data_IF_798081607411
#
_entry.id   IF_798081607411
#
_cell.length_a   1.000
_cell.length_b   1.000
_cell.length_c   1.000
_cell.angle_alpha   90.00
_cell.angle_beta   90.00
_cell.angle_gamma   90.00
#
_symmetry.space_group_name_H-M   'P 1'
#
loop_
_entity.id
_entity.type
_entity.pdbx_description
1 polymer ?
#
# COMPACT_ATOMS: atom_id res chain seq x y z
N UNK A 1 -35.60 -26.66 24.11
CA UNK A 1 -34.73 -24.99 23.68
C UNK A 1 -34.08 -23.99 23.72
N UNK A 2 -32.90 -24.75 24.53
CA UNK A 2 -31.44 -24.07 24.32
C UNK A 2 -30.78 -24.51 23.35
N UNK A 3 -30.57 -25.44 23.18
CA UNK A 3 -29.71 -26.47 22.49
C UNK A 3 -30.24 -26.63 20.63
N UNK A 4 -31.18 -26.05 20.64
CA UNK A 4 -31.97 -25.86 19.43
C UNK A 4 -31.42 -24.52 18.87
N UNK A 5 -31.40 -23.32 20.10
CA UNK A 5 -31.44 -22.32 19.44
C UNK A 5 -29.31 -21.96 19.04
N UNK A 6 -28.66 -22.88 19.99
CA UNK A 6 -27.55 -23.19 19.92
C UNK A 6 -26.93 -23.48 18.43
N UNK A 7 -27.90 -24.62 17.96
CA UNK A 7 -27.53 -25.14 16.75
C UNK A 7 -27.99 -24.16 15.31
N UNK A 8 -28.96 -23.33 15.81
CA UNK A 8 -29.26 -22.09 15.06
C UNK A 8 -28.27 -20.80 15.06
N UNK A 9 -27.31 -20.51 15.58
CA UNK A 9 -26.33 -19.95 15.59
C UNK A 9 -24.88 -20.66 15.11
N UNK A 10 -24.62 -21.54 15.55
CA UNK A 10 -23.34 -21.92 15.14
C UNK A 10 -23.46 -22.74 14.21
N UNK A 11 -24.41 -23.56 13.29
CA UNK A 11 -24.42 -23.64 11.98
C UNK A 11 -24.26 -23.01 11.07
N UNK A 12 -24.90 -21.78 10.93
CA UNK A 12 -25.04 -20.58 9.95
C UNK A 12 -23.61 -20.32 10.49
N UNK A 13 -23.34 -20.05 11.70
CA UNK A 13 -21.36 -19.22 11.52
C UNK A 13 -20.39 -19.67 11.56
N UNK A 14 -20.58 -21.47 11.31
CA UNK A 14 -19.75 -22.43 11.14
C UNK A 14 -19.76 -22.61 9.74
N UNK A 15 -20.86 -22.68 8.46
CA UNK A 15 -20.84 -22.23 7.15
C UNK A 15 -20.47 -21.09 6.56
N UNK A 16 -20.69 -19.63 7.42
CA UNK A 16 -20.49 -19.06 7.33
C UNK A 16 -18.85 -18.72 7.33
N UNK A 17 -17.84 -19.09 8.55
CA UNK A 17 -16.88 -18.42 8.45
C UNK A 17 -15.83 -19.96 7.87
N UNK A 18 -16.57 -21.04 7.14
CA UNK A 18 -16.24 -22.18 6.46
C UNK A 18 -16.16 -21.94 4.81
N UNK A 19 -17.08 -20.96 4.62
CA UNK A 19 -17.31 -20.08 3.22
C UNK A 19 -16.71 -18.94 2.81
N UNK A 20 -16.54 -17.71 4.11
CA UNK A 20 -16.10 -16.70 3.50
C UNK A 20 -14.58 -16.08 4.24
N UNK A 21 -14.04 -17.01 5.07
CA UNK A 21 -12.56 -16.91 5.52
C UNK A 21 -11.91 -17.97 5.43
N UNK A 22 -11.46 -18.24 4.33
CA UNK A 22 -10.69 -19.27 3.39
C UNK A 22 -10.40 -20.76 3.77
N UNK A 23 -11.24 -21.16 3.15
CA UNK A 23 -11.44 -22.25 2.73
C UNK A 23 -9.99 -23.00 1.81
N UNK A 24 -9.08 -24.02 2.69
CA UNK A 24 -7.69 -23.97 1.55
C UNK A 24 -8.04 -24.15 0.22
N UNK A 25 -8.18 -23.43 -1.15
CA UNK A 25 -8.18 -23.72 -2.70
C UNK A 25 -6.96 -25.05 -2.22
N UNK A 26 -7.68 -26.40 -3.23
CA UNK A 26 -7.13 -27.26 -3.48
C UNK A 26 -6.41 -26.77 -4.79
N UNK A 27 -5.31 -27.75 -5.66
CA UNK A 27 -4.36 -27.36 -6.56
C UNK A 27 -5.19 -27.24 -7.77
N UNK A 28 -6.14 -28.03 -8.02
CA UNK A 28 -6.92 -27.72 -9.40
C UNK A 28 -7.72 -26.19 -8.76
N UNK A 29 -8.26 -25.93 -7.76
CA UNK A 29 -8.99 -24.70 -7.65
C UNK A 29 -7.87 -23.68 -7.79
N UNK A 30 -6.66 -24.24 -7.26
CA UNK A 30 -5.73 -22.59 -7.24
C UNK A 30 -5.14 -22.12 -8.75
N UNK A 31 -4.92 -23.30 -9.48
CA UNK A 31 -4.55 -23.28 -10.97
C UNK A 31 -5.53 -22.49 -12.30
N UNK A 32 -6.92 -22.88 -11.59
CA UNK A 32 -8.27 -21.81 -11.70
C UNK A 32 -8.67 -20.78 -11.75
N UNK A 33 -8.21 -20.52 -10.17
CA UNK A 33 -8.53 -19.21 -10.10
C UNK A 33 -7.52 -18.54 -10.31
N UNK A 34 -6.32 -18.68 -10.68
CA UNK A 34 -4.83 -17.75 -11.37
C UNK A 34 -5.57 -17.75 -12.81
N UNK A 35 -5.91 -18.61 -13.46
CA UNK A 35 -6.48 -17.96 -14.75
C UNK A 35 -7.71 -17.72 -14.95
N UNK A 36 -8.45 -16.89 -14.34
CA UNK A 36 -10.33 -16.59 -14.02
C UNK A 36 -10.15 -14.77 -14.35
N UNK A 37 -9.96 -14.62 -15.15
CA UNK A 37 -9.83 -13.22 -16.32
C UNK A 37 -11.26 -13.01 -15.91
N UNK A 38 -12.01 -13.66 -15.66
CA UNK A 38 -13.67 -12.32 -15.40
C UNK A 38 -13.64 -12.32 -14.22
N UNK A 39 -13.23 -13.03 -13.08
CA UNK A 39 -12.99 -12.77 -11.59
C UNK A 39 -11.85 -12.44 -11.21
N UNK A 40 -11.38 -10.74 -11.14
CA UNK A 40 -9.97 -10.79 -10.29
C UNK A 40 -10.22 -11.25 -9.19
N UNK A 41 -11.05 -11.29 -8.11
CA UNK A 41 -10.88 -11.57 -6.77
C UNK A 41 -10.80 -12.93 -6.35
N UNK A 42 -10.91 -13.30 -7.60
CA UNK A 42 -10.07 -15.22 -7.71
C UNK A 42 -9.03 -15.26 -7.80
N UNK A 43 -8.26 -14.32 -8.53
CA UNK A 43 -6.89 -14.02 -8.77
C UNK A 43 -5.92 -13.57 -7.50
N UNK A 44 -6.86 -12.67 -6.89
CA UNK A 44 -6.30 -12.17 -5.55
C UNK A 44 -6.57 -13.25 -4.42
N UNK A 45 -7.39 -13.85 -4.60
CA UNK A 45 -7.98 -15.21 -3.42
C UNK A 45 -6.45 -16.03 -3.65
N UNK A 46 -6.40 -16.54 -5.08
CA UNK A 46 -5.16 -17.64 -5.21
C UNK A 46 -3.79 -16.84 -4.88
N UNK A 47 -3.20 -15.73 -5.49
CA UNK A 47 -2.30 -15.06 -4.67
C UNK A 47 -2.03 -14.93 -3.00
N UNK A 48 -3.12 -14.70 -2.30
CA UNK A 48 -3.21 -15.03 -1.20
C UNK A 48 -3.11 -15.90 -0.34
N UNK A 49 -3.61 -17.27 -0.80
CA UNK A 49 -3.38 -18.58 -0.45
C UNK A 49 -1.82 -18.81 -0.87
N UNK A 50 -1.29 -18.20 -2.19
CA UNK A 50 0.18 -18.51 -2.01
C UNK A 50 1.17 -18.10 -1.49
N UNK A 51 0.75 -16.75 -0.85
CA UNK A 51 1.25 -16.22 0.43
C UNK A 51 1.17 -17.07 1.80
N UNK A 52 0.43 -17.43 2.03
CA UNK A 52 -0.17 -18.46 3.27
C UNK A 52 0.76 -19.38 3.34
N UNK A 53 0.67 -20.24 1.94
CA UNK A 53 2.07 -21.42 1.96
C UNK A 53 3.28 -21.00 2.08
N UNK A 54 3.74 -19.88 1.22
CA UNK A 54 5.05 -19.16 1.46
C UNK A 54 5.10 -19.57 3.03
N UNK A 55 4.87 -18.43 3.71
CA UNK A 55 4.83 -18.25 5.18
C UNK A 55 4.88 -19.51 5.97
N UNK A 56 3.75 -20.56 5.58
CA UNK A 56 4.02 -21.78 6.06
C UNK A 56 5.43 -22.39 5.98
N UNK A 57 6.18 -22.67 4.89
CA UNK A 57 7.13 -23.08 4.14
C UNK A 57 7.28 -24.12 3.19
N UNK A 58 5.78 -24.34 2.56
CA UNK A 58 5.50 -25.67 1.71
C UNK A 58 6.02 -25.24 0.26
N UNK A 59 7.15 -26.40 0.35
CA UNK A 59 7.83 -26.20 -0.65
C UNK A 59 7.02 -26.59 -2.28
N UNK A 60 5.93 -26.78 -2.49
CA UNK A 60 4.94 -27.39 -3.29
C UNK A 60 4.10 -26.00 -4.35
N UNK A 61 4.90 -25.04 -3.09
CA UNK A 61 4.11 -23.65 -3.85
C UNK A 61 4.55 -22.92 -5.06
N UNK A 62 6.08 -23.47 -4.88
CA UNK A 62 6.77 -23.08 -6.16
C UNK A 62 6.60 -23.42 -7.58
N UNK A 63 5.78 -24.40 -7.68
CA UNK A 63 4.62 -24.15 -9.00
C UNK A 63 4.58 -23.07 -9.43
N UNK A 64 3.45 -22.42 -8.69
CA UNK A 64 2.73 -21.08 -9.01
C UNK A 64 3.73 -19.87 -9.01
N UNK A 65 5.12 -20.11 -8.84
CA UNK A 65 5.78 -18.88 -9.04
C UNK A 65 5.47 -17.92 -9.84
N UNK A 66 6.19 -18.39 -11.26
CA UNK A 66 5.49 -18.41 -12.57
C UNK A 66 4.34 -17.07 -13.07
N UNK A 67 3.16 -18.08 -12.04
CA UNK A 67 1.89 -17.01 -12.35
C UNK A 67 1.73 -15.82 -11.34
N UNK A 68 2.41 -15.59 -10.35
CA UNK A 68 2.78 -15.08 -9.32
C UNK A 68 3.71 -13.69 -10.28
N UNK A 69 4.57 -14.22 -11.08
CA UNK A 69 5.14 -13.35 -11.81
C UNK A 69 4.49 -12.47 -12.73
N UNK A 70 3.30 -13.47 -13.61
CA UNK A 70 3.02 -13.19 -14.73
C UNK A 70 1.47 -12.26 -14.09
N UNK A 71 1.17 -12.22 -12.65
CA UNK A 71 0.65 -11.16 -12.42
C UNK A 71 0.81 -9.66 -12.14
N UNK A 72 2.29 -9.53 -12.27
CA UNK A 72 2.86 -8.26 -12.50
C UNK A 72 2.36 -7.02 -13.40
N UNK A 73 1.71 -7.99 -14.22
CA UNK A 73 1.36 -7.08 -15.76
C UNK A 73 0.08 -7.24 -16.26
N UNK A 74 -1.07 -7.73 -14.96
CA UNK A 74 -2.51 -7.52 -14.87
C UNK A 74 -2.66 -5.98 -15.26
N UNK A 75 -3.73 -5.63 -16.14
CA UNK A 75 -4.11 -4.57 -16.51
C UNK A 75 -5.00 -3.85 -14.82
N UNK A 76 -5.53 -4.81 -13.77
CA UNK A 76 -6.34 -4.19 -12.46
C UNK A 76 -4.85 -3.77 -11.74
N UNK A 77 -4.67 -2.60 -11.28
CA UNK A 77 -3.29 -2.31 -10.14
C UNK A 77 -3.80 -3.26 -8.95
N UNK A 78 -5.30 -3.91 -8.30
CA UNK A 78 -5.17 -4.42 -6.97
C UNK A 78 -4.33 -5.91 -7.22
N UNK A 79 -4.22 -6.01 -8.79
CA UNK A 79 -3.87 -7.58 -8.75
C UNK A 79 -2.53 -7.86 -8.47
N UNK A 80 -1.63 -6.75 -9.56
CA UNK A 80 -0.19 -6.32 -9.43
C UNK A 80 0.18 -5.82 -8.04
N UNK A 81 -0.70 -5.01 -7.22
CA UNK A 81 -0.01 -5.07 -6.25
C UNK A 81 -0.33 -6.09 -4.66
N UNK A 82 -1.18 -6.95 -5.14
CA UNK A 82 -1.71 -8.48 -4.67
C UNK A 82 0.04 -8.96 -5.17
N UNK A 83 0.33 -9.12 -5.94
CA UNK A 83 1.99 -9.59 -7.01
C UNK A 83 2.94 -9.52 -5.94
N UNK A 84 2.95 -7.95 -5.67
CA UNK A 84 4.06 -7.54 -5.06
C UNK A 84 4.09 -8.05 -4.07
N UNK A 85 3.29 -7.83 -3.27
CA UNK A 85 3.28 -8.51 -1.56
C UNK A 85 3.60 -9.49 -1.59
N UNK A 86 3.00 -10.90 -2.03
CA UNK A 86 3.04 -12.25 -2.36
C UNK A 86 4.48 -12.14 -2.45
N UNK A 87 5.72 -11.84 -3.30
CA UNK A 87 7.04 -11.98 -3.67
C UNK A 87 7.51 -11.55 -3.00
N UNK A 88 7.32 -10.76 -2.28
CA UNK A 88 7.99 -9.85 -1.24
C UNK A 88 7.76 -11.14 0.31
N UNK A 89 6.90 -12.52 0.30
CA UNK A 89 6.99 -13.31 1.36
C UNK A 89 8.00 -14.46 0.94
N UNK A 90 8.85 -14.53 -0.58
CA UNK A 90 9.77 -15.49 -0.09
C UNK A 90 11.16 -14.33 -0.92
N UNK A 91 12.10 -14.07 -0.30
CA UNK A 91 13.27 -12.89 -0.12
C UNK A 91 14.27 -14.07 -1.01
N UNK A 92 13.75 -15.24 -1.18
CA UNK A 92 15.09 -16.53 -1.37
C UNK A 92 15.27 -16.82 -3.24
N UNK A 93 13.79 -15.72 -3.83
CA UNK A 93 13.78 -16.30 -4.93
C UNK A 93 14.46 -15.39 -5.94
N UNK A 94 15.45 -14.96 -6.55
CA UNK A 94 15.65 -14.17 -7.56
C UNK A 94 14.97 -13.44 -8.40
N UNK A 95 13.91 -14.52 -9.39
CA UNK A 95 13.03 -13.86 -10.56
C UNK A 95 12.22 -12.72 -9.50
N UNK A 96 11.71 -12.87 -8.30
CA UNK A 96 10.70 -12.27 -7.70
C UNK A 96 11.30 -10.94 -7.26
N UNK A 97 12.82 -10.94 -6.86
CA UNK A 97 13.11 -9.65 -7.17
C UNK A 97 13.71 -8.88 -7.91
N UNK A 98 13.78 -9.76 -9.33
CA UNK A 98 13.84 -9.03 -10.41
C UNK A 98 12.52 -8.15 -10.89
N UNK A 99 11.62 -9.26 -10.58
CA UNK A 99 10.17 -8.45 -10.82
C UNK A 99 9.64 -7.52 -9.97
N UNK A 100 10.20 -7.23 -8.59
CA UNK A 100 9.56 -6.10 -8.08
C UNK A 100 10.89 -5.06 -8.06
N UNK A 101 11.45 -5.08 -8.69
CA UNK A 101 12.63 -4.09 -9.01
C UNK A 101 12.03 -3.41 -10.21
N UNK A 102 11.29 -4.44 -11.43
CA UNK A 102 10.36 -3.23 -12.68
C UNK A 102 9.54 -2.79 -11.92
N UNK A 103 8.36 -3.36 -10.97
CA UNK A 103 7.35 -3.07 -10.43
C UNK A 103 7.54 -1.19 -9.48
N UNK A 104 8.90 -1.19 -9.63
CA UNK A 104 9.42 0.21 -8.91
C UNK A 104 8.66 0.98 -9.77
N UNK A 105 8.63 0.85 -11.75
CA UNK A 105 8.15 1.92 -12.44
C UNK A 105 7.05 1.54 -12.63
N UNK A 106 6.21 1.22 -11.90
CA UNK A 106 4.19 0.77 -12.22
C UNK A 106 3.78 2.13 -12.19
N UNK A 107 2.75 2.72 -13.33
CA UNK A 107 2.00 4.14 -12.95
C UNK A 107 1.04 4.07 -11.78
N UNK A 108 0.67 2.77 -11.17
CA UNK A 108 -0.24 3.06 -9.65
C UNK A 108 0.71 2.96 -8.69
N UNK A 109 0.82 3.70 -8.00
CA UNK A 109 1.73 4.54 -6.46
C UNK A 109 1.42 3.22 -5.68
N UNK A 110 -0.06 2.83 -5.67
CA UNK A 110 0.23 1.40 -4.42
C UNK A 110 1.14 0.48 -4.84
N UNK A 111 0.87 0.10 -6.09
CA UNK A 111 1.79 -0.92 -6.64
C UNK A 111 3.28 -0.71 -6.30
N UNK A 112 3.70 0.46 -6.80
CA UNK A 112 5.19 0.80 -6.45
C UNK A 112 5.53 0.88 -4.54
N UNK A 113 4.51 1.38 -4.02
CA UNK A 113 5.20 1.17 -1.90
C UNK A 113 4.78 0.01 -2.19
N UNK A 114 3.95 -1.20 -2.31
CA UNK A 114 4.08 -2.51 -2.50
C UNK A 114 5.69 -3.12 -2.70
N UNK A 115 5.95 -2.91 -3.78
CA UNK A 115 7.08 -3.35 -4.08
C UNK A 115 8.37 -2.70 -3.57
N UNK A 116 8.41 -1.60 -3.30
CA UNK A 116 9.53 -0.61 -2.30
C UNK A 116 9.55 -1.63 -0.90
N UNK A 117 8.46 -1.51 -0.18
CA UNK A 117 8.04 -2.49 1.01
C UNK A 117 8.66 -4.07 0.87
N UNK A 118 8.35 -4.44 -0.41
CA UNK A 118 8.78 -6.30 -0.76
C UNK A 118 10.35 -6.24 -0.73
N UNK A 119 11.03 -5.21 -1.27
CA UNK A 119 12.08 -5.34 -1.40
C UNK A 119 12.89 -5.48 -0.08
N UNK A 120 12.54 -4.41 0.60
CA UNK A 120 12.89 -4.26 1.98
C UNK A 120 13.64 -5.61 2.82
N UNK A 121 12.45 -7.01 2.23
CA UNK A 121 13.26 -7.97 2.41
C UNK A 121 13.85 -8.75 1.81
N UNK A 122 14.35 -8.38 0.50
CA UNK A 122 15.30 -8.91 -0.17
C UNK A 122 16.61 -7.86 0.66
N UNK A 123 16.41 -7.28 1.66
CA UNK A 123 17.93 -6.11 2.30
C UNK A 123 17.91 -5.50 0.96
N UNK A 124 17.38 -4.77 0.10
CA UNK A 124 17.56 -4.10 -1.48
C UNK A 124 16.91 -2.77 -1.51
N UNK A 125 17.97 -1.58 -1.10
CA UNK A 125 17.64 -0.31 -0.97
C UNK A 125 17.02 0.45 -2.58
N UNK A 126 16.99 -0.44 -3.52
CA UNK A 126 16.64 0.43 -4.66
C UNK A 126 14.96 0.56 -4.48
N UNK A 127 14.43 0.67 -3.38
CA UNK A 127 12.80 1.16 -3.71
C UNK A 127 13.42 2.36 -2.40
N UNK A 128 14.03 2.57 -2.31
CA UNK A 128 14.32 3.75 -0.98
C UNK A 128 13.13 5.37 -1.40
N UNK A 129 13.49 5.53 -2.40
CA UNK A 129 12.86 6.51 -3.42
C UNK A 129 11.23 6.76 -3.02
N UNK A 130 10.96 5.65 -3.21
CA UNK A 130 9.51 5.26 -3.54
C UNK A 130 8.91 5.05 -1.65
N UNK A 131 10.17 4.79 -0.68
CA UNK A 131 9.38 4.71 0.84
C UNK A 131 9.93 6.26 1.59
N UNK A 132 10.49 7.17 0.83
CA UNK A 132 10.47 8.57 0.90
C UNK A 132 9.40 9.14 0.33
N UNK A 133 8.82 8.87 -0.79
CA UNK A 133 7.22 9.28 -1.09
C UNK A 133 6.18 9.28 -0.03
N UNK A 134 6.56 7.74 -0.09
CA UNK A 134 5.65 7.52 0.98
C UNK A 134 5.28 7.90 2.60
N UNK A 135 6.50 8.84 2.82
CA UNK A 135 6.47 9.13 3.89
C UNK A 135 6.17 11.44 3.56
N UNK A 136 6.26 11.82 2.85
CA UNK A 136 5.95 12.87 2.07
C UNK A 136 4.45 13.21 1.67
N UNK A 137 4.11 14.53 2.65
CA UNK A 137 2.79 15.00 2.18
C UNK A 137 2.58 15.62 0.50
N UNK A 138 1.39 15.20 0.20
CA UNK A 138 1.12 15.39 -1.40
C UNK A 138 0.60 16.98 -1.69
N UNK A 139 0.58 17.76 -2.35
CA UNK A 139 -0.22 18.79 -2.39
C UNK A 139 -1.14 18.02 -4.09
N UNK A 140 -2.01 18.14 -3.97
CA UNK A 140 -3.06 17.96 -4.94
C UNK A 140 -3.60 19.36 -5.53
N UNK A 141 -3.81 19.68 -6.98
CA UNK A 141 -3.82 20.38 -8.06
C UNK A 141 -4.97 20.39 -8.64
N UNK A 142 -5.31 22.12 -8.93
CA UNK A 142 -6.86 21.68 -9.68
C UNK A 142 -6.30 21.32 -11.54
N UNK A 143 -6.78 19.92 -12.21
CA UNK A 143 -6.42 19.93 -13.46
C UNK A 143 -6.99 20.36 -14.71
N UNK A 144 -7.88 21.59 -14.36
CA UNK A 144 -8.92 22.42 -15.15
C UNK A 144 -8.96 23.83 -14.30
N UNK A 145 -9.58 25.07 -15.20
CA UNK A 145 -9.39 26.05 -14.27
C UNK A 145 -11.44 25.65 -14.36
N UNK A 146 -12.17 26.42 -12.95
CA UNK A 146 -13.62 26.40 -13.14
C UNK A 146 -13.59 26.36 -11.19
N UNK A 147 -14.88 25.96 -10.67
CA UNK A 147 -15.44 26.21 -9.54
C UNK A 147 -15.18 24.90 -8.30
N UNK A 148 -14.39 24.94 -7.70
CA UNK A 148 -13.95 23.65 -6.46
C UNK A 148 -15.18 23.59 -5.38
N UNK A 149 -15.74 22.26 -5.67
CA UNK A 149 -16.48 21.70 -4.13
C UNK A 149 -15.88 20.81 -3.37
N UNK A 150 -15.56 20.69 -2.51
CA UNK A 150 -14.69 19.50 -1.87
C UNK A 150 -16.19 18.52 -0.91
N UNK A 151 -15.57 17.31 -0.82
CA UNK A 151 -16.20 16.53 -0.45
C UNK A 151 -16.17 15.60 1.10
N UNK A 152 -14.17 16.60 1.08
CA UNK A 152 -13.78 16.00 2.32
C UNK A 152 -13.50 17.60 3.22
N UNK A 153 -12.85 17.26 4.71
CA UNK A 153 -12.66 18.50 5.75
C UNK A 153 -11.59 18.26 6.23
N UNK A 154 -10.46 19.54 6.71
CA UNK A 154 -9.50 18.86 7.11
C UNK A 154 -9.39 17.96 8.29
N UNK A 155 -8.76 17.42 8.13
CA UNK A 155 -8.31 16.27 9.27
C UNK A 155 -8.96 15.09 9.22
N UNK A 156 -9.80 14.87 7.63
CA UNK A 156 -10.75 13.68 7.44
C UNK A 156 -9.83 12.62 7.32
N UNK A 157 -9.70 11.48 7.09
CA UNK A 157 -9.71 9.96 6.61
C UNK A 157 -10.45 10.29 5.66
N UNK A 158 -9.35 9.38 4.33
CA UNK A 158 -10.43 8.63 3.17
C UNK A 158 -9.34 7.84 2.50
N UNK A 159 -10.54 7.10 1.94
CA UNK A 159 -10.01 5.93 1.33
C UNK A 159 -9.65 6.10 -0.13
N UNK A 160 -8.68 4.93 -0.89
CA UNK A 160 -8.35 4.62 -2.27
C UNK A 160 -9.71 4.63 -3.06
N UNK A 161 -9.57 5.54 -3.63
CA UNK A 161 -10.90 5.56 -4.69
C UNK A 161 -11.59 7.23 -4.27
N UNK A 162 -11.79 7.55 -3.24
CA UNK A 162 -12.80 8.57 -2.83
C UNK A 162 -12.75 9.64 -3.50
N UNK A 163 -14.12 10.05 -3.50
CA UNK A 163 -13.62 11.58 -4.16
C UNK A 163 -13.72 12.34 -3.43
N UNK A 164 -12.61 13.53 -3.24
CA UNK A 164 -11.81 14.21 -2.64
C UNK A 164 -12.30 15.92 -2.92
N UNK A 165 -12.35 15.91 -3.86
CA UNK A 165 -13.20 17.47 -4.70
C UNK A 165 -13.87 17.12 -5.94
N UNK A 166 -14.36 18.36 -6.60
CA UNK A 166 -14.73 18.03 -7.82
C UNK A 166 -14.71 19.36 -8.60
N UNK A 167 -14.10 19.70 -9.44
CA UNK A 167 -14.12 20.80 -10.36
C UNK A 167 -15.12 21.26 -11.60
N UNK A 168 -16.24 22.42 -10.83
CA UNK A 168 -17.14 23.10 -12.21
C UNK A 168 -17.30 23.54 -13.11
N UNK A 169 -17.09 23.08 -14.45
CA UNK A 169 -16.36 23.58 -15.60
C UNK A 169 -17.63 24.54 -16.04
N UNK A 170 -17.82 25.49 -16.73
CA UNK A 170 -18.65 25.83 -17.81
C UNK A 170 -19.58 25.01 -18.41
N UNK A 171 -21.31 25.30 -18.63
CA UNK A 171 -21.75 24.28 -19.62
C UNK A 171 -21.99 23.06 -18.98
N UNK A 172 -21.79 22.36 -17.57
CA UNK A 172 -22.49 21.36 -16.42
C UNK A 172 -21.54 20.35 -16.89
N UNK A 173 -19.69 20.07 -17.32
CA UNK A 173 -18.78 19.54 -17.19
C UNK A 173 -18.03 19.69 -15.91
N UNK A 174 -18.15 18.48 -15.75
CA UNK A 174 -17.57 18.43 -14.03
C UNK A 174 -16.17 17.52 -14.16
N UNK A 175 -15.06 17.44 -13.56
CA UNK A 175 -13.40 16.74 -13.38
C UNK A 175 -13.33 16.65 -11.76
N UNK A 176 -13.86 14.92 -11.39
CA UNK A 176 -13.59 14.62 -9.90
C UNK A 176 -12.67 14.69 -9.72
N UNK A 177 -11.37 15.12 -8.09
CA UNK A 177 -10.47 14.89 -7.97
C UNK A 177 -10.44 13.70 -7.00
N UNK A 178 -9.77 12.18 -7.80
CA UNK A 178 -10.04 11.10 -6.33
C UNK A 178 -8.73 10.58 -5.69
N UNK A 179 -8.91 10.03 -4.78
CA UNK A 179 -7.43 9.40 -4.01
C UNK A 179 -7.02 8.32 -4.50
N UNK A 180 -5.60 8.36 -5.18
CA UNK A 180 -5.16 6.93 -5.60
C UNK A 180 -4.65 6.15 -4.45
N UNK A 181 -5.03 6.76 -3.55
CA UNK A 181 -4.57 5.85 -2.03
C UNK A 181 -5.09 6.20 -0.88
N UNK A 182 -5.43 5.58 0.09
CA UNK A 182 -6.22 6.15 1.14
C UNK A 182 -4.78 6.85 2.18
N UNK A 183 -5.84 7.85 2.81
CA UNK A 183 -4.65 8.98 3.55
C UNK A 183 -5.93 10.05 4.54
N UNK A 184 -4.85 10.91 4.38
CA UNK A 184 -6.21 12.18 5.53
C UNK A 184 -5.85 13.34 4.68
N UNK A 185 -6.47 14.21 4.87
CA UNK A 185 -6.81 15.48 4.57
C UNK A 185 -5.97 16.21 5.56
N UNK A 186 -5.04 16.91 5.29
CA UNK A 186 -3.84 17.63 6.29
C UNK A 186 -4.75 19.21 6.10
N UNK A 187 -4.44 19.84 5.09
CA UNK A 187 -5.26 21.59 4.75
C UNK A 187 -6.06 21.64 3.70
N UNK A 188 -7.12 22.15 3.52
CA UNK A 188 -7.54 22.66 2.23
C UNK A 188 -6.94 24.06 1.70
N UNK A 189 -6.65 24.71 0.52
CA UNK A 189 -5.51 25.83 -0.31
C UNK A 189 -6.67 26.41 -0.25
N UNK A 190 -7.92 26.14 -0.42
CA UNK A 190 -9.11 27.07 -0.69
C UNK A 190 -10.26 26.90 -0.12
N UNK A 191 -11.80 27.69 -0.71
CA UNK A 191 -12.99 27.23 0.58
C UNK A 191 -13.23 26.93 -0.88
N UNK A 192 -14.16 25.63 -0.53
CA UNK A 192 -15.40 25.33 -1.83
C UNK A 192 -16.59 26.20 -2.31
N UNK A 193 -16.40 26.10 -2.94
CA UNK A 193 -17.39 27.18 -4.12
C UNK A 193 -16.10 28.26 -4.24
N UNK A 194 -14.77 28.27 -4.23
CA UNK A 194 -13.81 29.16 -4.96
C UNK A 194 -13.48 28.64 -6.46
N UNK A 195 -13.46 30.05 -7.31
CA UNK A 195 -12.89 29.71 -8.88
C UNK A 195 -10.92 29.26 -8.23
N UNK A 196 -11.14 28.43 -9.24
CA UNK A 196 -9.60 27.46 -9.66
C UNK A 196 -8.97 28.25 -10.77
N UNK A 197 -7.64 28.00 -11.24
CA UNK A 197 -7.24 27.59 -12.31
C UNK A 197 -6.71 26.28 -12.27
N UNK A 198 -6.08 25.92 -13.56
CA UNK A 198 -5.29 24.73 -13.55
C UNK A 198 -4.19 24.65 -12.98
N UNK A 199 -3.84 23.87 -12.14
CA UNK A 199 -2.46 24.25 -11.54
C UNK A 199 -2.30 24.86 -10.06
N UNK A 200 -3.45 25.20 -9.53
CA UNK A 200 -3.92 25.74 -8.58
C UNK A 200 -4.02 24.73 -7.25
N UNK A 201 -3.15 25.03 -6.61
CA UNK A 201 -3.19 24.09 -5.15
C UNK A 201 -4.79 23.94 -4.24
N UNK A 202 -5.15 23.15 -4.27
CA UNK A 202 -6.82 22.64 -3.68
C UNK A 202 -6.70 22.10 -2.31
N UNK A 203 -5.47 21.46 -2.46
CA UNK A 203 -5.34 20.44 -1.00
C UNK A 203 -4.06 19.85 -1.00
N UNK A 204 -3.77 20.04 0.72
CA UNK A 204 -2.52 18.93 1.33
C UNK A 204 -3.02 17.84 1.74
N UNK A 205 -2.46 16.58 1.28
CA UNK A 205 -3.02 15.07 1.52
C UNK A 205 -1.67 14.50 2.31
N UNK A 206 -2.39 13.81 3.61
CA UNK A 206 -1.21 13.16 4.02
C UNK A 206 -1.21 11.43 4.13
N UNK A 207 -0.37 10.61 3.99
CA UNK A 207 -0.18 9.29 4.37
C UNK A 207 -1.18 8.74 5.25
N UNK A 208 -1.56 7.69 4.89
CA UNK A 208 -2.27 6.92 6.09
C UNK A 208 -1.39 6.84 7.27
N UNK A 209 -1.95 6.34 8.42
CA UNK A 209 -1.15 6.15 10.05
C UNK A 209 -0.78 4.68 9.72
N UNK A 210 -1.07 3.57 8.93
CA UNK A 210 -0.90 2.23 8.31
C UNK A 210 0.46 2.14 7.22
N UNK A 211 0.27 3.25 6.51
CA UNK A 211 1.23 3.33 5.32
C UNK A 211 2.47 3.66 5.92
N UNK A 212 2.68 4.69 6.79
CA UNK A 212 3.47 5.54 7.36
C UNK A 212 3.87 4.86 8.69
N UNK A 213 3.51 3.52 9.13
CA UNK A 213 3.87 2.29 10.04
C UNK A 213 4.87 1.60 9.43
N UNK A 214 4.29 0.79 8.54
CA UNK A 214 5.21 0.18 7.24
C UNK A 214 6.14 0.69 7.27
N UNK A 215 6.40 1.87 6.66
CA UNK A 215 7.50 2.84 5.75
C UNK A 215 8.66 3.21 6.96
N UNK A 216 7.85 3.74 8.24
CA UNK A 216 8.74 3.73 9.27
C UNK A 216 9.81 2.10 9.90
N UNK A 217 8.46 1.15 9.81
CA UNK A 217 9.81 -0.47 10.17
C UNK A 217 10.55 -0.21 8.56
N UNK A 218 10.20 -0.23 7.36
CA UNK A 218 10.96 -0.39 6.74
C UNK A 218 12.41 0.41 6.39
N UNK A 219 12.52 1.42 6.78
CA UNK A 219 13.19 2.46 7.12
C UNK A 219 14.11 2.28 8.90
N UNK A 220 13.69 1.49 9.87
CA UNK A 220 14.03 0.99 10.62
C UNK A 220 15.15 -0.29 10.12
N UNK A 221 15.03 -0.97 9.14
CA UNK A 221 15.76 -1.95 8.88
C UNK A 221 17.14 -1.78 7.97
N UNK A 222 16.40 -0.44 7.00
CA UNK A 222 17.27 -0.06 5.38
C UNK A 222 17.86 1.51 5.39
N UNK A 223 16.87 1.95 6.21
CA UNK A 223 17.19 3.79 5.79
C UNK A 223 18.48 4.02 6.75
N UNK A 224 19.00 5.15 5.61
CA UNK A 224 20.23 6.17 5.53
C UNK A 224 20.14 7.12 6.23
N UNK A 225 21.61 8.21 6.53
CA UNK A 225 20.81 8.94 6.89
C UNK A 225 20.26 9.93 5.84
N UNK A 226 20.19 10.46 5.29
CA UNK A 226 19.63 10.68 3.93
C UNK A 226 18.15 10.93 4.51
N UNK A 227 17.49 9.65 4.71
CA UNK A 227 16.34 9.19 5.13
C UNK A 227 15.78 9.90 6.21
N UNK A 228 16.65 9.99 7.53
CA UNK A 228 16.65 11.41 8.69
C UNK A 228 15.38 12.15 8.67
N UNK A 229 15.25 12.71 7.38
CA UNK A 229 15.07 14.13 7.18
C UNK A 229 12.81 13.48 7.01
N UNK A 230 12.90 12.54 6.28
CA UNK A 230 11.13 12.58 5.96
C UNK A 230 11.11 11.67 7.60
N UNK A 231 11.59 10.58 8.22
CA UNK A 231 11.27 10.37 9.76
C UNK A 231 11.26 11.38 10.43
N UNK A 232 11.97 12.44 10.40
CA UNK A 232 11.98 13.54 12.04
C UNK A 232 10.43 14.27 11.66
N UNK A 233 9.67 13.94 10.51
CA UNK A 233 8.02 14.63 11.25
C UNK A 233 7.40 13.84 11.63
N UNK A 234 7.63 12.33 12.20
CA UNK A 234 6.83 11.43 12.67
C UNK A 234 7.20 11.46 14.39
N UNK A 235 8.56 11.64 14.48
CA UNK A 235 8.71 12.17 15.59
C UNK A 235 8.07 12.96 16.77
N UNK A 236 7.59 13.62 16.12
CA UNK A 236 7.03 15.26 16.76
C UNK A 236 5.45 14.22 16.82
N UNK A 237 4.55 15.01 17.74
CA UNK A 237 2.79 14.79 17.70
C UNK A 237 2.42 15.46 16.58
N UNK A 238 1.42 14.57 15.66
CA UNK A 238 0.69 14.72 14.75
C UNK A 238 -0.92 14.56 15.09
N UNK A 239 -1.38 15.62 14.94
CA UNK A 239 -2.99 15.58 14.89
C UNK A 239 -3.00 13.99 14.01
N UNK A 240 -4.44 13.45 14.73
CA UNK A 240 -4.77 12.53 14.13
C UNK A 240 -3.59 11.45 13.71
N UNK A 241 -2.44 11.32 14.72
CA UNK A 241 -1.66 10.45 14.33
C UNK A 241 -1.39 9.48 15.45
N UNK A 242 -1.43 7.81 15.87
CA UNK A 242 -1.33 7.55 17.58
C UNK A 242 0.50 7.71 17.76
N UNK A 243 0.57 7.53 19.45
CA UNK A 243 1.65 7.83 19.87
C UNK A 243 2.79 6.76 19.35
N UNK A 244 2.30 5.45 19.26
CA UNK A 244 3.19 4.09 18.25
C UNK A 244 3.76 4.62 17.02
N UNK A 245 3.27 5.75 16.08
CA UNK A 245 4.06 6.30 15.11
C UNK A 245 5.68 7.31 15.59
N UNK A 246 4.57 7.81 16.76
CA UNK A 246 6.04 8.64 17.30
C UNK A 246 7.56 7.45 17.68
N UNK A 247 6.79 7.02 18.32
CA UNK A 247 7.57 6.06 19.30
C UNK A 247 8.68 5.21 18.26
N UNK A 248 7.81 4.68 17.10
CA UNK A 248 8.30 4.18 15.76
C UNK A 248 9.43 4.85 14.79
N UNK A 249 9.09 5.80 14.72
CA UNK A 249 9.78 7.35 14.27
C UNK A 249 11.23 7.66 15.09
N UNK A 250 11.22 7.63 15.92
CA UNK A 250 12.64 7.53 17.04
C UNK A 250 13.21 6.59 17.18
N UNK A 251 12.81 5.38 17.02
CA UNK A 251 13.41 4.04 17.33
C UNK A 251 13.83 4.07 15.81
N UNK A 252 13.51 4.25 14.59
CA UNK A 252 13.84 4.12 13.33
C UNK A 252 15.13 5.16 13.28
N UNK A 253 14.98 6.44 13.37
CA UNK A 253 15.93 7.44 13.81
C UNK A 253 17.20 7.09 14.57
N UNK A 254 17.11 6.14 15.59
CA UNK A 254 18.47 5.69 16.68
C UNK A 254 19.15 4.45 15.21
N UNK A 255 17.99 3.62 14.81
CA UNK A 255 19.01 2.89 14.08
C UNK A 255 19.72 3.00 12.72
N UNK A 256 18.98 4.47 12.19
CA UNK A 256 19.64 5.20 11.22
C UNK A 256 21.28 5.78 11.14
N UNK A 257 21.04 6.12 13.16
CA UNK A 257 22.01 7.08 13.52
C UNK A 257 23.04 5.58 13.76
N UNK A 258 22.99 4.67 14.68
CA UNK A 258 23.32 3.72 15.22
C UNK A 258 24.48 3.08 13.57
N UNK A 259 23.98 2.81 12.49
CA UNK A 259 24.33 2.23 11.02
C UNK A 259 25.35 2.99 10.68
N UNK A 260 25.23 4.46 10.91
CA UNK A 260 25.62 4.79 10.08
C UNK A 260 27.38 5.60 10.94
N UNK A 261 27.31 4.98 12.17
CA UNK A 261 28.56 5.24 13.58
C UNK A 261 29.06 3.82 13.15
N UNK A 262 28.27 2.89 12.77
CA UNK A 262 28.95 1.17 12.62
C UNK A 262 28.43 0.64 11.67
N UNK A 263 29.03 1.38 10.04
CA UNK A 263 28.47 0.34 9.05
C UNK A 263 28.89 -0.89 8.61
N UNK A 264 27.85 -1.74 8.33
CA UNK A 264 28.57 -3.12 7.91
C UNK A 264 30.17 -3.68 7.10
N UNK A 265 30.86 -4.29 7.98
CA UNK A 265 31.92 -4.29 6.88
C UNK A 265 31.91 -5.27 6.01
N UNK A 266 32.24 -4.40 4.56
CA UNK A 266 31.65 -4.50 3.01
C UNK A 266 31.35 -3.82 2.25
N UNK A 267 30.86 -2.48 3.00
CA UNK A 267 30.21 -1.52 2.01
C UNK A 267 30.88 -0.48 1.62
N UNK A 268 32.12 -0.67 1.14
CA UNK A 268 32.82 0.22 0.37
C UNK A 268 33.33 -0.03 -1.00
N UNK A 269 32.83 0.95 -2.16
CA UNK A 269 33.48 1.52 -3.12
C UNK A 269 33.38 0.39 -4.05
N UNK A 270 32.35 0.35 -5.40
CA UNK A 270 33.08 -0.06 -6.43
C UNK A 270 32.34 0.84 -7.27
#
# INVERSE_FOLDING_TARGET
MLVVALIFVIVPFISWYGTWFGRPLSDEQMESYLNDQEKPRNIQHALSQIAGRIIENDPSVKRWYGDVISATRHSLPQIRLTAAWVMGQDNTYEEFHSALLDLLKDSHPGVRHNAALSLVRFNDPSGRPELQAMLTPQTLRAESDGTVEFFVEEGAPFGEGAPLARIKQGEGQQVEVRAQEEGRVETLSVKSDAPVKAGDELMTISPSTEQVWQTLRAFYLIGRTEDGLYVERYARPLPGMPDRIQKQAFATLEAIRNRASNPPPGGGGG
#
